data_IF_844803321051
#
_entry.id   IF_844803321051
#
_cell.length_a   1.000
_cell.length_b   1.000
_cell.length_c   1.000
_cell.angle_alpha   90.00
_cell.angle_beta   90.00
_cell.angle_gamma   90.00
#
_symmetry.space_group_name_H-M   'P 1'
#
loop_
_entity.id
_entity.type
_entity.pdbx_description
1 polymer ?
#
# COMPACT_ATOMS: atom_id res chain seq x y z
N UNK A 1 -8.56 15.48 2.39
CA UNK A 1 -9.35 14.16 2.67
C UNK A 1 -8.32 13.90 4.37
N UNK A 2 -9.84 13.56 5.05
CA UNK A 2 -9.38 13.33 6.40
C UNK A 2 -8.35 12.29 6.75
N UNK A 3 -7.20 12.54 7.40
CA UNK A 3 -6.11 11.44 7.16
C UNK A 3 -5.89 10.59 8.05
N UNK A 4 -7.05 10.18 8.77
CA UNK A 4 -7.95 8.87 9.39
C UNK A 4 -8.62 8.30 8.51
N UNK A 5 -9.04 8.81 7.40
CA UNK A 5 -9.80 7.96 6.42
C UNK A 5 -8.57 7.53 5.30
N UNK A 6 -7.75 8.18 5.08
CA UNK A 6 -6.52 8.06 4.23
C UNK A 6 -6.18 6.42 4.83
N UNK A 7 -5.54 6.77 6.15
CA UNK A 7 -4.83 5.51 6.80
C UNK A 7 -6.08 4.09 6.80
N UNK A 8 -6.91 4.41 6.86
CA UNK A 8 -8.22 3.27 6.28
C UNK A 8 -8.22 2.51 5.60
N UNK A 9 -8.21 3.44 4.50
CA UNK A 9 -8.29 2.98 2.98
C UNK A 9 -6.78 2.60 2.62
N UNK A 10 -5.43 3.45 3.17
CA UNK A 10 -4.16 2.02 3.08
C UNK A 10 -4.31 0.81 3.69
N UNK A 11 -4.54 0.85 4.85
CA UNK A 11 -4.62 -0.69 5.62
C UNK A 11 -5.84 -1.30 4.87
N UNK A 12 -6.44 -1.26 4.57
CA UNK A 12 -8.03 -2.06 3.39
C UNK A 12 -7.09 -2.36 2.02
N UNK A 13 -6.59 -1.49 1.78
CA UNK A 13 -5.67 -1.84 0.43
C UNK A 13 -4.87 -2.53 0.55
N UNK A 14 -3.71 -2.28 1.67
CA UNK A 14 -2.94 -3.27 2.12
C UNK A 14 -3.57 -4.88 2.19
N UNK A 15 -4.40 -5.04 3.40
CA UNK A 15 -4.70 -6.40 3.54
C UNK A 15 -5.07 -6.84 2.55
N UNK A 16 -5.64 -6.08 1.13
CA UNK A 16 -6.59 -6.90 0.17
C UNK A 16 -5.76 -7.31 -0.81
N UNK A 17 -4.37 -6.23 -1.08
CA UNK A 17 -3.35 -6.72 -2.35
C UNK A 17 -2.19 -8.37 -1.21
N UNK A 18 -2.14 -8.30 0.33
CA UNK A 18 -1.71 -9.63 1.01
C UNK A 18 -2.46 -10.99 0.79
N UNK A 19 -3.81 -10.91 0.78
CA UNK A 19 -4.52 -11.96 0.53
C UNK A 19 -4.59 -11.91 -1.12
N UNK A 20 -4.97 -11.17 -2.01
CA UNK A 20 -4.58 -11.77 -3.30
C UNK A 20 -3.42 -12.52 -4.00
N UNK A 21 -2.24 -11.76 -3.75
CA UNK A 21 -0.45 -12.28 -3.27
C UNK A 21 -0.57 -14.09 -2.94
N UNK A 22 -0.66 -14.04 -1.41
CA UNK A 22 -0.75 -14.93 -0.54
C UNK A 22 -1.99 -16.54 -1.91
N UNK A 23 -3.06 -16.20 -2.21
CA UNK A 23 -4.11 -16.85 -2.85
C UNK A 23 -3.67 -17.33 -3.63
N UNK A 24 -2.84 -16.27 -4.64
CA UNK A 24 -2.54 -16.85 -5.93
C UNK A 24 -1.06 -17.38 -6.17
N UNK A 25 -0.54 -16.88 -5.21
CA UNK A 25 0.85 -17.81 -4.90
C UNK A 25 2.59 -17.77 -5.80
N UNK A 26 1.95 -16.63 -6.85
CA UNK A 26 3.07 -16.53 -7.68
C UNK A 26 3.55 -15.79 -7.09
N UNK A 27 5.20 -16.01 -7.38
CA UNK A 27 6.63 -14.97 -7.31
C UNK A 27 6.74 -13.73 -7.81
N UNK A 28 6.14 -13.79 -9.03
CA UNK A 28 6.11 -12.48 -9.77
C UNK A 28 5.34 -11.52 -9.00
N UNK A 29 4.05 -11.95 -8.58
CA UNK A 29 2.63 -11.37 -8.13
C UNK A 29 3.45 -10.69 -6.35
N UNK A 30 4.10 -11.68 -5.51
CA UNK A 30 4.70 -10.97 -4.37
C UNK A 30 5.46 -9.99 -4.72
N UNK A 31 6.49 -9.98 -6.02
CA UNK A 31 7.56 -8.95 -6.48
C UNK A 31 6.74 -7.67 -6.42
N UNK A 32 5.61 -7.23 -7.29
CA UNK A 32 5.45 -6.21 -8.11
C UNK A 32 4.70 -5.87 -7.26
N UNK A 33 3.89 -6.82 -6.03
CA UNK A 33 2.96 -6.19 -4.81
C UNK A 33 3.73 -5.48 -4.03
N UNK A 34 5.12 -6.20 -3.79
CA UNK A 34 5.25 -5.36 -2.32
C UNK A 34 6.07 -3.90 -3.02
N UNK A 35 6.95 -4.02 -3.96
CA UNK A 35 7.54 -3.25 -4.64
C UNK A 35 6.10 -2.01 -5.15
N UNK A 36 5.01 -2.18 -5.06
CA UNK A 36 3.68 -1.24 -5.59
C UNK A 36 3.47 -0.62 -4.24
N UNK A 37 3.34 -1.31 -3.23
CA UNK A 37 3.10 -1.09 -1.81
C UNK A 37 4.79 -0.08 -0.76
N UNK A 38 5.63 -0.78 -1.11
CA UNK A 38 7.03 0.33 -1.01
C UNK A 38 6.52 1.83 -1.56
N UNK A 39 6.50 2.19 -2.80
CA UNK A 39 6.43 3.39 -3.53
C UNK A 39 4.83 3.99 -3.18
N UNK A 40 4.01 3.12 -2.74
CA UNK A 40 2.96 3.84 -2.43
C UNK A 40 2.97 4.08 -0.99
N UNK A 41 3.78 3.65 -0.18
CA UNK A 41 3.84 3.91 1.10
C UNK A 41 5.52 5.15 0.96
N UNK A 42 6.08 4.92 0.38
CA UNK A 42 7.19 6.50 0.41
C UNK A 42 6.02 7.53 -0.16
N UNK A 43 5.33 7.56 -1.40
CA UNK A 43 4.31 8.76 -1.47
C UNK A 43 3.64 9.43 -0.60
N UNK A 44 3.33 8.70 0.27
CA UNK A 44 2.24 8.75 1.32
C UNK A 44 3.22 9.69 2.54
N UNK A 45 4.40 8.74 2.68
CA UNK A 45 5.40 9.54 3.45
C UNK A 45 5.92 10.71 2.94
N UNK A 46 6.02 10.99 2.13
CA UNK A 46 6.61 12.14 1.31
C UNK A 46 5.72 13.42 0.84
N UNK A 47 4.29 13.04 0.68
CA UNK A 47 3.19 13.56 0.54
C UNK A 47 2.92 14.38 2.04
N UNK A 48 3.01 13.42 3.00
CA UNK A 48 2.97 14.13 4.38
C UNK A 48 3.63 14.79 4.59
N UNK A 49 4.93 15.01 4.23
CA UNK A 49 5.95 15.91 4.71
C UNK A 49 5.95 17.25 3.91
N UNK A 50 5.68 17.32 3.08
CA UNK A 50 5.13 18.39 1.65
C UNK A 50 4.08 19.05 2.54
N UNK A 51 3.35 18.97 3.13
CA UNK A 51 2.06 19.38 3.55
C UNK A 51 2.31 20.21 5.00
N UNK A 52 3.55 20.68 5.27
CA UNK A 52 4.09 20.55 6.91
C UNK A 52 4.66 22.51 7.06
#
# INVERSE_FOLDING_TARGET
MNRFLALFAFAVFAGFLYILASKIGEIDLWIVTLLTAGLAAYDFVTSSKDNS
#
